data_IF_976719282982
#
_entry.id   IF_976719282982
#
_cell.length_a   1.000
_cell.length_b   1.000
_cell.length_c   1.000
_cell.angle_alpha   90.00
_cell.angle_beta   90.00
_cell.angle_gamma   90.00
#
_symmetry.space_group_name_H-M   'P 1'
#
loop_
_entity.id
_entity.type
_entity.pdbx_description
1 polymer ?
#
# COMPACT_ATOMS: atom_id res chain seq x y z
N UNK A 1 3.35 -10.37 -7.29
CA UNK A 1 4.29 -9.09 -7.49
C UNK A 1 4.35 -8.67 -5.93
N UNK A 2 5.64 -8.75 -5.77
CA UNK A 2 5.80 -7.88 -4.30
C UNK A 2 6.48 -7.14 -4.26
N UNK A 3 5.82 -6.45 -3.21
CA UNK A 3 5.79 -4.43 -3.06
C UNK A 3 6.72 -4.31 -2.00
N UNK A 4 8.12 -4.53 -2.44
CA UNK A 4 8.66 -4.60 -1.63
C UNK A 4 8.82 -3.26 -0.29
N UNK A 5 8.88 -3.76 0.67
CA UNK A 5 9.03 -2.60 2.32
C UNK A 5 7.76 -2.11 2.59
N UNK A 6 6.86 -2.01 1.37
CA UNK A 6 5.53 -2.67 2.32
C UNK A 6 5.04 -3.48 2.82
N UNK A 7 4.98 -4.77 2.28
CA UNK A 7 5.02 -5.56 3.75
C UNK A 7 5.68 -6.15 5.03
N UNK A 8 6.69 -5.79 5.10
CA UNK A 8 7.75 -5.18 6.25
C UNK A 8 7.13 -4.03 6.91
N UNK A 9 6.59 -2.89 6.72
CA UNK A 9 6.18 -1.66 6.98
C UNK A 9 4.38 -2.22 7.45
N UNK A 10 3.60 -2.97 7.32
CA UNK A 10 2.25 -3.56 7.38
C UNK A 10 2.09 -3.96 8.89
N UNK A 11 2.73 -4.98 8.94
CA UNK A 11 2.61 -5.56 10.41
C UNK A 11 3.00 -4.74 11.26
N UNK A 12 3.52 -3.71 11.52
CA UNK A 12 3.89 -2.86 12.52
C UNK A 12 3.28 -1.82 12.60
N UNK A 13 2.18 -1.42 11.48
CA UNK A 13 1.25 -0.57 11.37
C UNK A 13 -0.18 -0.62 11.71
N UNK A 14 -0.34 -2.26 11.30
CA UNK A 14 -1.68 -2.58 10.98
C UNK A 14 -2.00 -3.66 12.99
N UNK A 15 -3.28 -3.06 13.39
CA UNK A 15 -3.44 -4.17 14.33
C UNK A 15 -3.47 -5.37 14.14
N UNK A 16 -2.79 -6.46 14.34
CA UNK A 16 -2.42 -7.96 14.55
C UNK A 16 -3.91 -8.79 14.86
N UNK A 17 -4.94 -7.94 15.42
CA UNK A 17 -5.98 -8.24 16.23
C UNK A 17 -7.08 -8.23 15.57
N UNK A 18 -6.43 -6.81 14.57
CA UNK A 18 -7.69 -6.26 13.69
C UNK A 18 -7.31 -7.07 12.35
N UNK A 19 -7.56 -8.36 11.14
CA UNK A 19 -7.11 -8.94 10.61
C UNK A 19 -7.68 -8.21 9.05
N UNK A 20 -8.58 -7.09 9.45
CA UNK A 20 -9.37 -6.41 8.05
C UNK A 20 -8.55 -4.89 8.14
N UNK A 21 -8.45 -4.49 6.67
CA UNK A 21 -8.29 -5.47 5.73
C UNK A 21 -6.79 -6.54 5.69
N UNK A 22 -6.93 -8.02 5.49
CA UNK A 22 -5.71 -8.76 5.44
C UNK A 22 -4.74 -8.07 4.17
N UNK A 23 -3.46 -8.90 4.69
CA UNK A 23 -2.16 -8.10 3.61
C UNK A 23 -2.32 -8.56 2.20
N UNK A 24 -3.45 -9.63 1.38
CA UNK A 24 -3.73 -10.04 0.35
C UNK A 24 -4.97 -8.69 -0.09
N UNK A 25 -5.90 -8.31 0.74
CA UNK A 25 -6.82 -7.87 0.48
C UNK A 25 -6.05 -6.32 0.49
N UNK A 26 -5.19 -5.79 0.88
CA UNK A 26 -4.67 -4.73 0.97
C UNK A 26 -3.63 -4.39 -0.20
N UNK A 27 -2.90 -5.51 -0.72
CA UNK A 27 -2.17 -6.08 -1.89
C UNK A 27 -3.14 -5.70 -3.07
N UNK A 28 -4.44 -6.17 -2.99
CA UNK A 28 -5.30 -6.13 -4.16
C UNK A 28 -5.87 -4.26 -4.42
N UNK A 29 -6.31 -4.16 -3.29
CA UNK A 29 -6.47 -2.13 -3.21
C UNK A 29 -5.19 -1.74 -3.84
N UNK A 30 -3.99 -2.07 -3.74
CA UNK A 30 -2.80 -0.76 -4.28
C UNK A 30 -3.01 -1.53 -5.82
N UNK A 31 -3.47 -2.59 -6.08
CA UNK A 31 -3.12 -2.87 -7.39
C UNK A 31 -4.35 -2.05 -7.86
N UNK A 32 -5.79 -2.22 -7.80
CA UNK A 32 -6.88 -1.60 -8.67
C UNK A 32 -6.05 -0.11 -8.08
N UNK A 33 -5.75 0.21 -7.04
CA UNK A 33 -5.35 1.73 -7.18
C UNK A 33 -4.35 2.33 -8.49
N UNK A 34 -3.05 1.15 -8.45
CA UNK A 34 -2.43 1.42 -9.28
C UNK A 34 -2.96 1.04 -11.16
N UNK A 35 -3.98 0.41 -11.26
CA UNK A 35 -4.50 0.14 -12.77
C UNK A 35 -5.02 1.42 -12.92
N UNK A 36 -5.69 2.80 -12.08
CA UNK A 36 -6.19 3.93 -12.37
C UNK A 36 -5.13 4.58 -11.82
N UNK A 37 -4.26 4.68 -11.53
CA UNK A 37 -3.29 5.74 -11.61
C UNK A 37 -2.30 5.97 -12.29
N UNK A 38 -1.87 7.30 -12.95
CA UNK A 38 -1.47 7.49 -13.95
C UNK A 38 0.08 7.51 -13.98
N UNK A 39 0.73 6.71 -15.08
CA UNK A 39 1.97 6.70 -14.97
C UNK A 39 2.98 7.20 -15.06
N UNK A 40 3.91 7.54 -14.10
CA UNK A 40 4.83 8.23 -13.38
C UNK A 40 4.00 9.73 -12.31
N UNK A 41 3.44 9.51 -12.16
CA UNK A 41 2.88 9.85 -10.50
C UNK A 41 2.49 9.06 -9.65
N UNK A 42 2.75 9.66 -8.61
CA UNK A 42 2.64 8.98 -7.19
C UNK A 42 1.09 8.69 -6.95
N UNK A 43 0.85 7.76 -6.48
CA UNK A 43 -0.94 7.21 -6.03
C UNK A 43 -0.40 6.72 -4.49
N UNK A 44 -1.97 7.15 -3.48
CA UNK A 44 -2.17 6.43 -2.45
C UNK A 44 -3.19 5.66 -1.96
N UNK A 45 -2.85 5.20 -1.20
CA UNK A 45 -4.17 3.99 -0.29
C UNK A 45 -4.34 3.86 0.84
N UNK A 46 -5.35 4.61 1.51
CA UNK A 46 -5.66 5.18 2.90
C UNK A 46 -6.14 3.65 3.62
N UNK A 47 -5.47 3.57 4.84
CA UNK A 47 -6.18 2.55 5.50
C UNK A 47 -6.86 3.40 6.89
N UNK A 48 -8.11 2.65 7.46
CA UNK A 48 -8.41 3.47 8.10
C UNK A 48 -7.75 3.28 9.19
N UNK A 49 -8.32 4.31 10.51
CA UNK A 49 -7.46 4.13 11.88
C UNK A 49 -8.00 2.89 12.47
N UNK A 50 -9.37 2.57 12.34
CA UNK A 50 -9.90 0.81 12.97
C UNK A 50 -9.14 -0.09 13.22
N UNK A 51 -8.24 0.20 11.69
CA UNK A 51 -7.63 -0.97 11.45
C UNK A 51 -6.00 -0.86 11.77
N UNK A 52 -5.89 0.15 12.21
CA UNK A 52 -4.19 0.12 12.92
C UNK A 52 -3.86 0.25 14.06
N UNK A 53 -2.79 0.06 14.40
CA UNK A 53 -2.40 -0.21 16.17
C UNK A 53 -2.23 1.31 16.64
N UNK A 54 -2.47 2.73 16.02
CA UNK A 54 -2.69 3.79 16.78
C UNK A 54 -3.66 4.11 16.67
N UNK A 55 -4.62 3.51 16.18
CA UNK A 55 -5.76 4.15 16.00
C UNK A 55 -6.12 5.42 14.91
N UNK A 56 -4.85 5.60 13.84
CA UNK A 56 -5.14 6.79 13.19
C UNK A 56 -4.61 6.42 11.98
N UNK A 57 -5.94 6.63 10.88
CA UNK A 57 -5.95 6.40 9.23
C UNK A 57 -4.30 7.04 9.04
N UNK A 58 -3.53 5.37 8.24
CA UNK A 58 -2.23 5.66 7.64
C UNK A 58 -3.09 6.05 5.83
N UNK A 59 -1.79 6.79 5.42
CA UNK A 59 -1.56 7.01 4.25
C UNK A 59 -0.72 6.50 3.69
N UNK A 60 -0.53 5.37 2.66
CA UNK A 60 0.63 5.17 1.81
C UNK A 60 0.32 5.52 0.58
N UNK A 61 2.00 5.52 0.19
CA UNK A 61 2.43 5.96 -0.78
C UNK A 61 2.94 5.23 -1.91
N UNK A 62 2.81 5.47 -3.09
CA UNK A 62 3.24 4.41 -3.97
C UNK A 62 3.86 5.18 -5.60
N UNK A 63 4.57 4.41 -6.32
CA UNK A 63 4.67 5.06 -7.52
C UNK A 63 4.84 3.82 -8.36
N UNK A 64 4.21 4.04 -9.63
CA UNK A 64 4.15 3.33 -10.88
C UNK A 64 5.84 3.03 -11.68
N UNK A 65 6.42 2.34 -11.49
CA UNK A 65 7.91 2.62 -12.32
C UNK A 65 7.52 1.87 -13.95
N UNK A 66 7.59 2.77 -14.95
CA UNK A 66 7.23 2.30 -15.95
C UNK A 66 8.75 2.21 -16.87
N UNK A 67 10.21 2.27 -16.00
CA UNK A 67 11.25 2.19 -16.58
C UNK A 67 11.87 1.12 -17.30
N UNK A 68 10.75 0.19 -16.25
CA UNK A 68 11.34 -1.95 -16.65
C UNK A 68 10.76 -2.27 -18.09
N UNK A 69 11.20 -3.07 -18.45
CA UNK A 69 10.05 -3.34 -19.26
C UNK A 69 8.97 -4.14 -19.11
N UNK A 70 8.69 -4.21 -17.89
CA UNK A 70 7.45 -4.35 -16.86
C UNK A 70 6.94 -3.59 -16.01
N UNK A 71 5.84 -2.69 -15.82
CA UNK A 71 5.86 -1.99 -14.84
C UNK A 71 5.72 -2.12 -13.59
N UNK A 72 6.02 -1.63 -12.77
CA UNK A 72 6.45 -2.40 -11.10
C UNK A 72 6.15 -1.25 -9.85
N UNK A 73 5.32 -1.90 -9.12
CA UNK A 73 4.67 -0.50 -8.21
C UNK A 73 5.92 -0.54 -7.03
N UNK A 74 6.10 0.52 -6.41
CA UNK A 74 7.24 0.87 -5.91
C UNK A 74 6.63 1.66 -4.21
N UNK A 75 6.88 1.12 -3.29
CA UNK A 75 6.48 1.23 -2.09
C UNK A 75 7.45 2.98 -1.90
N UNK A 76 6.54 4.13 -1.44
CA UNK A 76 7.37 5.58 -1.14
C UNK A 76 8.10 5.56 0.30
N UNK A 77 6.34 5.03 1.08
CA UNK A 77 6.87 5.36 2.26
C UNK A 77 4.80 5.30 2.80
N UNK A 78 4.63 5.81 4.11
CA UNK A 78 3.78 5.47 5.16
C UNK A 78 3.51 6.86 5.55
N UNK A 79 2.36 7.90 6.16
CA UNK A 79 2.43 8.89 6.52
C UNK A 79 1.02 8.75 7.63
#
# INVERSE_FOLDING_TARGET
MNIDGFLEDYPALVDPDFHDPSPDALIDMVLMAAEQAIAGEPFSVWVDGECTRDHESKEFSFNIDTEDRQPAIKYIGVK
#
